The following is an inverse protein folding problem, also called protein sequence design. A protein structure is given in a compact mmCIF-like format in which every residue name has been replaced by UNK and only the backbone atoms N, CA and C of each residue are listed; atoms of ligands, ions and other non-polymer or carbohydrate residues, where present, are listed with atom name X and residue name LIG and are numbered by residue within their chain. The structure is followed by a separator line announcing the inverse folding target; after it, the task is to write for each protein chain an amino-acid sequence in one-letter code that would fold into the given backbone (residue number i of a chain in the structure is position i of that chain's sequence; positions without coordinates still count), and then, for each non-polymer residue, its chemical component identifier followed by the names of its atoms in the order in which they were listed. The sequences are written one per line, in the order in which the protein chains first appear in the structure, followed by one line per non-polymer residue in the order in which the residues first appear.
data_IF_720092899424
#
_entry.id   IF_720092899424
#
_cell.length_a   1.000
_cell.length_b   1.000
_cell.length_c   1.000
_cell.angle_alpha   90.00
_cell.angle_beta   90.00
_cell.angle_gamma   90.00
#
_symmetry.space_group_name_H-M   'P 1'
#
loop_
_entity.id
_entity.type
_entity.pdbx_description
1 polymer ?
#
# COMPACT_ATOMS: atom_id res chain seq x y z
N UNK A 1 -15.95 -0.69 25.38
CA UNK A 1 -14.83 -0.28 25.66
C UNK A 1 -14.56 -0.79 26.71
N UNK A 2 -13.08 -1.74 26.82
CA UNK A 2 -12.80 -2.11 28.17
C UNK A 2 -12.47 -1.66 28.92
N UNK A 3 -12.59 -1.54 30.44
CA UNK A 3 -12.11 -0.77 31.30
C UNK A 3 -10.90 -0.66 31.37
N UNK A 4 -9.79 -1.75 31.31
CA UNK A 4 -8.30 -1.61 31.14
C UNK A 4 -7.97 -0.62 30.74
N UNK A 5 -7.95 0.18 29.67
CA UNK A 5 -7.65 1.05 29.01
C UNK A 5 -7.95 2.79 29.41
N UNK A 6 -8.83 2.68 30.06
CA UNK A 6 -8.99 4.25 30.48
C UNK A 6 -8.31 5.48 30.72
N UNK A 7 -7.13 4.98 31.89
CA UNK A 7 -6.13 5.93 31.94
C UNK A 7 -5.39 6.16 30.88
N UNK A 8 -5.37 5.37 30.03
CA UNK A 8 -4.57 5.46 28.16
C UNK A 8 -5.21 6.45 27.74
N UNK A 9 -6.32 5.86 27.28
CA UNK A 9 -8.08 7.13 27.38
C UNK A 9 -7.91 8.63 27.55
N UNK A 10 -7.76 8.63 28.74
CA UNK A 10 -7.62 9.79 29.13
C UNK A 10 -6.51 10.97 28.68
N UNK A 11 -5.14 10.50 28.47
CA UNK A 11 -4.39 10.97 27.86
C UNK A 11 -3.89 11.13 25.70
N UNK A 12 -4.68 9.95 25.40
CA UNK A 12 -4.84 10.24 23.93
C UNK A 12 -5.80 11.57 23.77
N UNK A 13 -5.67 12.87 23.52
CA UNK A 13 -6.44 13.54 23.54
C UNK A 13 -7.11 13.86 21.65
N UNK A 14 -6.29 13.38 20.77
CA UNK A 14 -6.25 13.54 19.39
C UNK A 14 -6.49 12.10 18.94
N UNK A 15 -7.59 12.04 17.88
CA UNK A 15 -7.66 10.54 17.70
C UNK A 15 -7.91 10.60 15.96
N UNK A 16 -6.80 10.35 14.99
CA UNK A 16 -7.04 10.63 13.32
C UNK A 16 -7.03 9.39 13.06
N UNK A 17 -8.23 9.01 11.86
CA UNK A 17 -8.18 7.84 11.38
C UNK A 17 -7.71 8.25 9.20
N UNK A 18 -6.76 7.91 9.36
CA UNK A 18 -5.97 8.47 8.26
C UNK A 18 -6.13 7.38 7.41
N UNK A 19 -7.31 8.23 5.95
CA UNK A 19 -7.62 7.44 5.02
C UNK A 19 -6.55 7.13 4.12
N UNK A 20 -6.64 5.71 3.73
CA UNK A 20 -5.98 5.39 2.56
C UNK A 20 -6.02 6.01 1.39
N UNK A 21 -4.54 6.28 0.65
CA UNK A 21 -4.46 6.89 -0.39
C UNK A 21 -4.76 6.78 -1.70
N UNK A 22 -5.53 7.61 -2.25
CA UNK A 22 -5.97 7.41 -3.98
C UNK A 22 -5.12 7.00 -5.02
N UNK A 23 -5.34 6.38 -5.89
CA UNK A 23 -4.40 6.22 -7.28
C UNK A 23 -3.60 7.28 -7.68
N UNK A 24 -3.87 8.44 -7.21
CA UNK A 24 -2.74 9.37 -7.93
C UNK A 24 -1.97 9.67 -6.70
N UNK A 25 -2.36 9.72 -5.56
CA UNK A 25 -1.47 9.93 -3.87
C UNK A 25 -0.52 8.84 -4.14
N UNK A 26 -0.88 7.74 -4.59
CA UNK A 26 0.01 6.15 -4.64
C UNK A 26 0.97 6.39 -5.39
N UNK A 27 0.69 7.43 -6.72
CA UNK A 27 1.95 7.45 -8.00
C UNK A 27 2.96 8.65 -7.20
N UNK A 28 1.93 9.98 -6.17
CA UNK A 28 3.24 10.78 -5.70
C UNK A 28 4.01 10.14 -4.47
N UNK A 29 3.21 9.59 -3.43
CA UNK A 29 3.98 8.98 -2.29
C UNK A 29 5.17 8.40 -2.96
N UNK A 30 4.83 7.18 -4.05
CA UNK A 30 5.92 6.23 -4.52
C UNK A 30 7.13 7.56 -5.06
N UNK A 31 6.35 8.51 -6.01
CA UNK A 31 7.81 9.11 -6.34
C UNK A 31 8.33 10.01 -5.16
N UNK A 32 7.44 10.77 -4.78
CA UNK A 32 8.25 11.35 -3.31
C UNK A 32 9.60 10.19 -2.60
N UNK A 33 9.15 9.08 -2.39
CA UNK A 33 9.69 7.89 -0.89
C UNK A 33 11.34 7.98 -2.55
N UNK A 34 11.01 7.40 -3.49
CA UNK A 34 12.18 7.40 -4.52
C UNK A 34 13.01 8.42 -4.43
N UNK A 35 12.38 9.54 -4.51
CA UNK A 35 13.54 10.76 -4.59
C UNK A 35 14.03 11.14 -3.54
N UNK A 36 13.40 11.11 -2.41
CA UNK A 36 14.15 10.92 -0.71
C UNK A 36 15.29 10.12 -0.61
N UNK A 37 14.95 8.88 -1.37
CA UNK A 37 16.07 7.75 -1.29
C UNK A 37 17.26 8.07 -2.30
N UNK A 38 17.35 9.00 -2.53
CA UNK A 38 18.22 9.54 -3.89
C UNK A 38 18.69 8.63 -5.11
N UNK A 39 17.72 7.80 -5.51
CA UNK A 39 17.50 6.46 -5.79
C UNK A 39 18.25 6.90 -7.53
N UNK A 40 18.38 6.49 -8.37
CA UNK A 40 19.00 6.46 -9.62
C UNK A 40 17.65 6.90 -10.48
N UNK A 41 18.24 7.97 -11.11
CA UNK A 41 17.21 9.00 -12.11
C UNK A 41 16.96 7.85 -12.89
N UNK A 42 16.89 6.74 -13.32
CA UNK A 42 16.47 5.97 -14.63
C UNK A 42 15.48 4.97 -14.05
N UNK A 43 15.41 5.06 -12.41
CA UNK A 43 14.47 3.84 -12.06
C UNK A 43 12.92 4.73 -12.67
N UNK A 44 12.33 4.00 -12.68
CA UNK A 44 10.82 4.23 -13.16
C UNK A 44 9.78 3.19 -13.00
N UNK A 45 8.59 3.39 -12.43
CA UNK A 45 7.29 2.62 -12.35
C UNK A 45 6.34 3.00 -13.25
N UNK A 46 5.99 1.91 -14.14
CA UNK A 46 5.10 2.19 -14.91
C UNK A 46 3.80 2.46 -14.93
N UNK A 47 2.63 3.20 -15.76
CA UNK A 47 1.32 3.04 -15.55
C UNK A 47 0.45 2.00 -14.99
N UNK A 48 1.22 0.84 -15.79
CA UNK A 48 0.43 -0.73 -15.30
C UNK A 48 1.40 -0.87 -14.39
N UNK A 49 2.44 -1.14 -13.65
CA UNK A 49 2.56 -1.24 -12.28
C UNK A 49 1.80 -0.73 -11.19
N UNK A 50 1.76 1.33 -11.37
CA UNK A 50 1.57 1.59 -9.82
C UNK A 50 -0.21 1.48 -10.33
N UNK A 51 -0.88 1.24 -11.25
CA UNK A 51 -1.96 0.91 -10.88
C UNK A 51 -2.44 -0.48 -10.35
N UNK A 52 -1.36 -1.71 -10.58
CA UNK A 52 -1.03 -3.04 -9.62
C UNK A 52 -1.33 -2.41 -8.28
N UNK A 53 -0.27 -1.84 -8.03
CA UNK A 53 0.11 -1.35 -6.75
C UNK A 53 -0.82 -1.43 -5.86
N UNK A 54 -1.81 -0.04 -6.67
CA UNK A 54 -3.15 0.33 -5.59
C UNK A 54 -3.98 -0.97 -5.66
N UNK A 55 -4.34 -1.53 -6.22
CA UNK A 55 -5.00 -2.43 -6.48
C UNK A 55 -4.69 -3.79 -5.14
N UNK A 56 -3.85 -4.03 -5.03
CA UNK A 56 -3.32 -4.79 -3.80
C UNK A 56 -3.11 -4.06 -2.54
N UNK A 57 -2.71 -3.02 -2.54
CA UNK A 57 -2.31 -2.43 -1.63
C UNK A 57 -3.68 -1.49 -1.03
N UNK A 58 -4.69 -1.46 -1.48
CA UNK A 58 -5.83 -0.71 -1.55
C UNK A 58 -5.16 1.22 -0.97
N UNK A 59 -3.89 1.57 -1.45
CA UNK A 59 -3.62 2.86 -1.09
C UNK A 59 -3.25 2.88 0.43
N UNK A 60 -3.04 1.70 0.95
CA UNK A 60 -2.36 1.86 2.45
C UNK A 60 -0.77 1.78 2.11
N UNK A 61 -0.32 2.89 3.18
CA UNK A 61 1.23 2.94 2.57
C UNK A 61 1.97 1.94 3.13
N UNK A 62 1.90 1.28 4.63
CA UNK A 62 2.48 -0.32 4.45
C UNK A 62 2.43 -1.12 3.54
N UNK A 63 1.50 -1.22 2.46
CA UNK A 63 1.34 -2.33 1.69
C UNK A 63 1.63 -1.98 0.80
N UNK A 64 1.86 -0.59 -0.22
CA UNK A 64 2.41 -0.08 -1.25
C UNK A 64 4.23 -0.17 -1.02
N UNK A 65 4.45 0.15 -0.19
CA UNK A 65 6.26 0.06 0.57
C UNK A 65 6.52 -1.67 0.60
N UNK A 66 5.73 -2.38 1.22
CA UNK A 66 5.79 -3.57 0.77
C UNK A 66 6.01 -4.19 -0.80
N UNK A 67 5.04 -3.61 -1.86
CA UNK A 67 4.80 -4.29 -3.03
C UNK A 67 6.39 -3.74 -3.65
N UNK A 68 6.71 -2.32 -3.33
CA UNK A 68 7.21 -1.36 -4.13
C UNK A 68 8.77 -2.20 -3.62
N UNK A 69 9.51 -2.66 -2.21
CA UNK A 69 10.79 -2.83 -2.26
C UNK A 69 10.41 -4.13 -2.78
N UNK A 70 9.82 -5.05 -2.11
CA UNK A 70 10.02 -6.15 -3.24
C UNK A 70 10.47 -6.10 -4.80
N UNK A 71 9.50 -5.50 -5.56
CA UNK A 71 9.30 -5.55 -6.95
C UNK A 71 10.69 -4.38 -7.27
N UNK A 72 11.41 -3.73 -6.61
CA UNK A 72 12.59 -3.28 -6.59
C UNK A 72 13.81 -4.01 -6.56
N UNK A 73 14.05 -5.16 -5.61
CA UNK A 73 14.50 -6.64 -5.24
C UNK A 73 14.43 -7.30 -6.78
N UNK A 74 13.73 -7.20 -7.05
CA UNK A 74 13.25 -8.18 -8.16
C UNK A 74 14.08 -7.44 -9.43
N UNK A 75 13.64 -6.01 -9.80
CA UNK A 75 14.64 -5.78 -10.88
C UNK A 75 16.22 -5.20 -10.53
N UNK A 76 16.23 -5.18 -9.41
CA UNK A 76 17.68 -5.18 -9.10
C UNK A 76 18.68 -6.84 -9.35
N UNK A 77 17.83 -7.77 -9.06
CA UNK A 77 18.55 -8.85 -9.69
C UNK A 77 18.28 -9.47 -10.90
N UNK A 78 17.42 -8.64 -11.79
CA UNK A 78 17.53 -8.98 -12.74
C UNK A 78 18.29 -7.46 -13.78
N UNK A 79 18.84 -6.54 -13.26
CA UNK A 79 19.89 -5.81 -13.31
C UNK A 79 18.46 -4.93 -14.75
N UNK A 80 17.38 -4.74 -14.37
CA UNK A 80 16.48 -3.52 -14.92
C UNK A 80 16.41 -2.34 -13.93
N UNK A 81 16.15 -1.21 -14.57
CA UNK A 81 15.46 -0.14 -13.80
C UNK A 81 14.20 0.17 -13.84
N UNK A 82 13.10 -0.41 -14.85
CA UNK A 82 11.92 -0.12 -15.46
C UNK A 82 10.84 -1.24 -14.29
N UNK A 83 10.41 -0.75 -13.61
CA UNK A 83 9.61 -1.43 -12.84
C UNK A 83 8.18 -1.68 -13.48
N UNK A 84 8.01 -2.75 -14.44
CA UNK A 84 6.19 -3.10 -14.85
C UNK A 84 5.59 -3.85 -14.16
N UNK A 85 4.22 -4.05 -15.05
CA UNK A 85 3.35 -5.06 -14.22
C UNK A 85 4.01 -6.44 -13.63
N UNK A 86 4.64 -6.82 -14.97
CA UNK A 86 5.30 -8.09 -14.64
C UNK A 86 6.15 -8.41 -13.42
N UNK A 87 6.87 -7.24 -12.82
CA UNK A 87 7.90 -6.78 -11.64
C UNK A 87 6.74 -7.23 -10.27
N UNK A 88 5.60 -6.56 -10.12
CA UNK A 88 4.54 -6.26 -9.60
C UNK A 88 4.05 -7.30 -9.47
N UNK A 89 3.65 -8.28 -10.09
CA UNK A 89 2.94 -9.48 -10.37
C UNK A 89 3.90 -10.54 -9.29
N UNK A 90 5.35 -10.66 -9.53
CA UNK A 90 5.98 -11.44 -9.29
C UNK A 90 6.42 -11.20 -7.61
N UNK A 91 6.40 -9.81 -7.50
CA UNK A 91 6.16 -9.12 -5.92
C UNK A 91 4.89 -9.61 -5.55
N UNK A 92 3.92 -9.83 -5.58
CA UNK A 92 2.33 -10.28 -5.08
C UNK A 92 3.10 -11.65 -4.77
N UNK A 93 3.36 -12.49 -5.77
CA UNK A 93 3.47 -13.37 -5.97
C UNK A 93 4.69 -14.37 -4.41
N UNK A 94 5.51 -13.78 -4.78
CA UNK A 94 6.96 -13.45 -3.50
C UNK A 94 6.33 -12.93 -2.27
N UNK A 95 5.39 -12.02 -1.72
CA UNK A 95 5.04 -11.48 -1.04
C UNK A 95 4.07 -13.02 -0.38
N UNK A 96 3.29 -13.58 -0.60
CA UNK A 96 2.10 -13.96 -0.85
C UNK A 96 0.72 -13.19 -0.87
N UNK A 97 -0.63 -13.78 -1.17
CA UNK A 97 -1.52 -13.24 -1.71
C UNK A 97 -2.49 -13.23 -0.58
N UNK A 98 -2.39 -13.62 0.59
CA UNK A 98 -2.71 -13.88 1.93
C UNK A 98 -2.64 -12.51 2.68
N UNK A 99 -1.26 -11.80 2.48
CA UNK A 99 -1.07 -10.43 2.87
C UNK A 99 -1.63 -9.38 2.55
N UNK A 100 -2.18 -9.71 1.29
CA UNK A 100 -2.82 -8.35 0.78
C UNK A 100 -3.93 -8.97 0.74
N UNK A 101 -4.71 -9.60 1.87
CA UNK A 101 -6.07 -9.40 2.27
C UNK A 101 -7.13 -8.10 2.45
N UNK A 102 -8.14 -7.80 1.57
CA UNK A 102 -8.81 -7.12 1.55
C UNK A 102 -9.55 -6.82 2.89
N UNK A 103 -9.11 -5.00 3.18
CA UNK A 103 -9.84 -4.43 4.44
C UNK A 103 -11.72 -5.00 3.82
N UNK A 104 -11.96 -5.85 3.74
CA UNK A 104 -13.31 -5.68 4.00
C UNK A 104 -14.30 -4.78 4.81
N UNK A 105 -14.21 -3.78 4.81
CA UNK A 105 -14.91 -2.70 5.46
C UNK A 105 -16.21 -3.50 6.17
N UNK A 106 -16.36 -3.99 7.52
CA UNK A 106 -17.19 -4.62 8.31
C UNK A 106 -18.32 -3.76 8.17
N UNK A 107 -18.08 -2.25 7.58
CA UNK A 107 -19.41 -1.06 8.29
C UNK A 107 -19.79 -1.05 6.65
N UNK A 108 -18.72 -1.76 5.53
CA UNK A 108 -20.08 -1.71 4.14
C UNK A 108 -20.41 -2.95 3.77
N UNK A 109 -20.31 -4.21 5.09
CA UNK A 109 -21.37 -5.43 4.66
C UNK A 109 -22.23 -4.96 5.94
N UNK A 110 -22.23 -4.08 6.23
CA UNK A 110 -23.45 -4.07 7.55
C UNK A 110 -24.50 -2.99 6.64
N UNK A 111 -23.87 -2.36 6.19
CA UNK A 111 -25.08 -1.13 5.60
C UNK A 111 -25.35 -1.80 3.68
N UNK A 112 -25.11 -2.56 3.47
CA UNK A 112 -25.45 -3.24 2.04
C UNK A 112 -26.68 -4.43 2.40
N UNK A 113 -26.32 -4.77 3.59
CA UNK A 113 -27.54 -6.07 4.13
C UNK A 113 -29.06 -4.99 4.80
N UNK A 114 -28.43 -3.79 5.05
CA UNK A 114 -29.90 -3.17 5.49
C UNK A 114 -30.67 -2.24 4.18
N UNK A 115 -30.40 -2.30 3.08
CA UNK A 115 -30.90 -1.59 2.17
C UNK A 115 -31.43 -2.67 0.85
N UNK A 116 -30.91 -4.39 0.85
CA UNK A 116 -31.19 -5.56 -0.06
C UNK A 116 -32.09 -5.89 1.20
#
# INVERSE_FOLDING_TARGET
MLPVLRQLNERITVRYALQPLCPREVRDYIEHRLKVAEGPGSLEFTEGALNLIYNFSEGIPRRINALCDRALLIAYTRNVSKINRRAVKLAVADIGADYFQKTMNGWKKIWTRLTA
#
